data_IF_673549316872
#
_entry.id   IF_673549316872
#
_cell.length_a   1.000
_cell.length_b   1.000
_cell.length_c   1.000
_cell.angle_alpha   90.00
_cell.angle_beta   90.00
_cell.angle_gamma   90.00
#
_symmetry.space_group_name_H-M   'P 1'
#
loop_
_entity.id
_entity.type
_entity.pdbx_description
1 polymer ?
#
# COMPACT_ATOMS: atom_id res chain seq x y z
N UNK A 1 -38.80 15.47 -17.60
CA UNK A 1 -37.54 15.83 -17.95
C UNK A 1 -37.20 17.10 -17.09
N UNK A 2 -35.78 16.96 -16.18
CA UNK A 2 -35.34 18.17 -15.86
C UNK A 2 -33.97 17.22 -15.02
N UNK A 3 -32.98 16.79 -15.73
CA UNK A 3 -31.81 16.21 -14.55
C UNK A 3 -30.97 17.17 -14.46
N UNK A 4 -30.43 17.04 -13.11
CA UNK A 4 -28.79 17.94 -12.88
C UNK A 4 -28.27 17.18 -11.69
N UNK A 5 -27.16 16.55 -12.46
CA UNK A 5 -25.68 16.84 -11.90
C UNK A 5 -25.34 15.83 -10.80
N UNK A 6 -24.77 14.75 -11.18
CA UNK A 6 -23.79 14.13 -9.91
C UNK A 6 -22.54 14.49 -10.02
N UNK A 7 -21.83 15.51 -9.06
CA UNK A 7 -20.93 15.91 -9.08
C UNK A 7 -20.02 14.57 -7.85
N UNK A 8 -19.68 14.22 -8.33
CA UNK A 8 -18.52 12.59 -7.73
C UNK A 8 -17.47 13.53 -7.25
N UNK A 9 -17.60 13.44 -6.18
CA UNK A 9 -16.51 14.47 -5.03
C UNK A 9 -15.26 13.54 -4.62
N UNK A 10 -14.13 13.52 -5.73
CA UNK A 10 -12.78 12.89 -6.05
C UNK A 10 -11.55 12.79 -5.31
N UNK A 11 -12.04 13.35 -4.00
CA UNK A 11 -10.78 13.29 -3.08
C UNK A 11 -10.85 12.13 -1.77
N UNK A 12 -12.25 11.91 -1.72
CA UNK A 12 -11.88 10.52 -0.71
C UNK A 12 -12.38 9.55 -1.91
N UNK A 13 -12.62 9.45 -3.16
CA UNK A 13 -12.75 8.90 -3.51
C UNK A 13 -11.53 7.99 -4.09
N UNK A 14 -10.22 8.19 -3.61
CA UNK A 14 -8.59 7.58 -3.92
C UNK A 14 -8.86 6.50 -2.80
N UNK A 15 -9.65 7.18 -1.96
CA UNK A 15 -9.37 5.31 -0.63
C UNK A 15 -11.29 4.98 -0.58
N UNK A 16 -11.90 5.61 -1.06
CA UNK A 16 -13.28 4.96 -1.21
C UNK A 16 -13.84 5.26 -2.26
N UNK A 17 -13.93 5.69 -3.47
CA UNK A 17 -14.19 5.45 -4.55
C UNK A 17 -13.46 5.01 -5.75
N UNK A 18 -12.35 4.41 -5.56
CA UNK A 18 -12.61 3.28 -6.13
C UNK A 18 -13.24 2.18 -5.07
N UNK A 19 -14.50 2.50 -5.81
CA UNK A 19 -15.51 1.66 -5.77
C UNK A 19 -15.47 0.67 -6.62
N UNK A 20 -14.72 -0.15 -6.33
CA UNK A 20 -15.12 -1.51 -7.51
C UNK A 20 -16.65 -2.38 -6.73
N UNK A 21 -17.74 -1.35 -7.32
CA UNK A 21 -18.85 -1.39 -7.10
C UNK A 21 -18.87 -3.16 -7.37
N UNK A 22 -20.67 -2.96 -6.51
CA UNK A 22 -21.57 -2.93 -5.45
C UNK A 22 -22.59 -3.74 -5.28
N UNK A 23 -23.52 -3.29 -3.91
CA UNK A 23 -24.07 -4.13 -3.50
C UNK A 23 -25.06 -3.02 -1.89
N UNK A 24 -26.13 -2.75 -2.51
CA UNK A 24 -27.19 -2.01 -1.18
C UNK A 24 -27.37 -2.97 0.01
N UNK A 25 -26.58 -2.57 0.89
CA UNK A 25 -27.98 -2.30 1.95
C UNK A 25 -27.27 -1.57 3.48
N UNK A 26 -28.44 -0.86 3.98
CA UNK A 26 -27.77 -0.27 5.01
C UNK A 26 -27.94 -1.22 6.29
N UNK A 27 -27.57 -0.83 7.35
CA UNK A 27 -27.27 -0.80 8.82
C UNK A 27 -26.88 -0.31 9.69
N UNK A 28 -27.19 0.71 10.96
CA UNK A 28 -26.75 1.06 12.09
C UNK A 28 -25.91 -0.14 12.74
N UNK A 29 -24.53 0.23 13.41
CA UNK A 29 -24.50 0.04 14.98
C UNK A 29 -23.52 -1.28 14.85
N UNK A 30 -22.42 -0.94 16.16
CA UNK A 30 -21.09 -1.83 16.68
C UNK A 30 -20.14 -1.67 15.98
N UNK A 31 -18.54 -1.80 16.39
CA UNK A 31 -17.80 -2.16 16.21
C UNK A 31 -17.37 -3.05 15.95
N UNK A 32 -16.80 -3.86 14.08
CA UNK A 32 -16.42 -4.59 13.69
C UNK A 32 -15.13 -5.51 14.23
N UNK A 33 -15.66 -6.49 15.13
CA UNK A 33 -14.48 -7.72 15.49
C UNK A 33 -14.90 -8.50 14.11
N UNK A 34 -13.61 -8.43 13.27
CA UNK A 34 -13.44 -9.67 12.35
C UNK A 34 -13.80 -9.32 11.16
N UNK A 35 -13.53 -8.63 10.20
CA UNK A 35 -13.48 -9.35 8.33
C UNK A 35 -15.18 -8.98 7.80
N UNK A 36 -15.53 -7.51 7.94
CA UNK A 36 -15.78 -6.92 6.71
C UNK A 36 -14.81 -5.90 5.86
N UNK A 37 -13.50 -6.82 5.42
CA UNK A 37 -13.48 -6.53 4.03
C UNK A 37 -14.42 -6.32 3.33
N UNK A 38 -15.38 -5.41 2.75
CA UNK A 38 -16.22 -5.44 1.38
C UNK A 38 -15.73 -6.11 0.31
N UNK A 39 -16.41 -7.25 -0.74
CA UNK A 39 -16.18 -8.51 -1.44
C UNK A 39 -15.72 -7.37 -2.53
N UNK A 40 -14.15 -6.79 -2.20
CA UNK A 40 -13.26 -6.33 -3.33
C UNK A 40 -12.97 -7.58 -4.35
N UNK A 41 -12.92 -7.48 -5.21
CA UNK A 41 -12.65 -8.22 -6.95
C UNK A 41 -12.21 -9.18 -6.52
N UNK A 42 -12.49 -10.44 -6.66
CA UNK A 42 -11.72 -12.13 -6.55
C UNK A 42 -10.37 -11.85 -7.13
N UNK A 43 -9.53 -12.06 -5.76
CA UNK A 43 -7.71 -11.74 -6.11
C UNK A 43 -7.56 -12.69 -7.69
N UNK A 44 -6.98 -11.96 -8.26
CA UNK A 44 -6.88 -12.62 -9.52
C UNK A 44 -6.18 -13.85 -9.62
N UNK A 45 -6.82 -14.97 -9.85
CA UNK A 45 -5.94 -16.07 -9.59
C UNK A 45 -4.38 -16.15 -9.89
N UNK A 46 -3.94 -15.26 -10.90
CA UNK A 46 -2.68 -14.98 -11.09
C UNK A 46 -1.93 -13.77 -10.84
N UNK A 47 -2.61 -13.30 -9.44
CA UNK A 47 -1.99 -11.78 -8.74
C UNK A 47 -0.33 -12.45 -8.61
N UNK A 48 1.14 -11.87 -8.71
CA UNK A 48 2.11 -12.18 -8.50
C UNK A 48 2.20 -12.40 -7.08
N UNK A 49 1.95 -11.46 -5.76
CA UNK A 49 2.22 -11.51 -4.92
C UNK A 49 1.63 -12.56 -4.64
N UNK A 50 0.47 -13.12 -4.35
CA UNK A 50 -0.26 -13.86 -3.90
C UNK A 50 0.84 -15.10 -4.63
N UNK A 51 0.97 -15.40 -5.37
CA UNK A 51 1.69 -16.52 -6.27
C UNK A 51 2.93 -16.61 -5.14
N UNK A 52 3.90 -15.17 -5.19
CA UNK A 52 4.59 -15.45 -3.97
C UNK A 52 5.07 -15.75 -2.36
N UNK A 53 3.87 -15.25 -2.26
CA UNK A 53 3.67 -15.43 -0.56
C UNK A 53 3.17 -16.47 -0.25
N UNK A 54 2.23 -16.94 -1.29
CA UNK A 54 1.87 -18.73 -1.45
C UNK A 54 3.01 -19.94 -1.41
N UNK A 55 4.28 -19.38 -2.14
CA UNK A 55 5.66 -20.35 -2.25
C UNK A 55 6.42 -19.76 -0.80
N UNK A 56 6.65 -18.62 -0.65
CA UNK A 56 7.44 -18.49 0.45
C UNK A 56 6.77 -17.62 1.76
N UNK A 57 7.08 -18.57 2.80
CA UNK A 57 6.35 -18.27 4.11
C UNK A 57 7.53 -16.98 4.66
N UNK A 58 8.64 -17.02 4.83
CA UNK A 58 9.49 -16.02 5.32
C UNK A 58 10.31 -15.20 4.55
N UNK A 59 9.98 -14.21 3.65
CA UNK A 59 11.21 -13.95 3.36
C UNK A 59 12.08 -12.28 3.53
N UNK A 60 12.53 -12.15 3.10
CA UNK A 60 13.67 -10.96 3.99
C UNK A 60 13.35 -9.29 2.47
N UNK A 61 13.49 -8.00 2.79
CA UNK A 61 13.24 -6.74 2.02
C UNK A 61 15.04 -6.31 2.36
N UNK A 62 15.87 -6.11 1.24
CA UNK A 62 16.65 -5.04 0.62
C UNK A 62 16.02 -3.75 0.14
N UNK A 63 17.51 -3.21 -0.46
CA UNK A 63 17.80 -2.15 -1.53
C UNK A 63 19.37 -2.58 -2.10
N UNK A 64 18.90 -2.75 -3.30
CA UNK A 64 19.82 -3.32 -3.91
C UNK A 64 20.46 -4.52 -3.66
N UNK A 65 22.06 -4.01 -3.39
CA UNK A 65 22.68 -5.44 -3.03
C UNK A 65 23.43 -4.84 -1.46
N UNK A 66 22.36 -4.26 -0.76
CA UNK A 66 22.69 -4.07 0.73
C UNK A 66 22.65 -5.16 1.06
N UNK A 67 23.47 -5.51 1.91
CA UNK A 67 23.37 -6.46 3.30
C UNK A 67 21.92 -6.36 3.57
N UNK A 68 21.40 -7.09 3.88
CA UNK A 68 20.34 -6.93 4.77
C UNK A 68 20.39 -6.41 5.94
N UNK A 69 19.96 -5.57 6.76
CA UNK A 69 19.81 -5.08 8.13
C UNK A 69 19.14 -6.58 9.05
N UNK A 70 19.41 -7.47 9.75
CA UNK A 70 19.21 -8.65 10.70
C UNK A 70 17.60 -8.30 11.06
N UNK A 71 17.04 -7.09 10.93
CA UNK A 71 15.75 -7.24 11.33
C UNK A 71 14.70 -7.00 10.22
N UNK A 72 14.92 -7.10 8.61
CA UNK A 72 14.15 -6.38 7.85
C UNK A 72 12.96 -7.32 6.89
N UNK A 73 12.58 -8.13 7.96
CA UNK A 73 11.53 -9.86 7.26
C UNK A 73 10.52 -9.27 7.62
N UNK A 74 9.91 -10.56 6.54
CA UNK A 74 7.99 -10.76 6.66
C UNK A 74 8.24 -12.41 6.90
N UNK A 75 7.20 -12.51 7.73
CA UNK A 75 6.58 -14.29 8.18
C UNK A 75 5.09 -13.86 7.56
N UNK A 76 4.70 -14.95 6.86
CA UNK A 76 3.05 -14.97 6.41
C UNK A 76 2.79 -15.94 7.51
N UNK A 77 1.48 -15.23 8.44
CA UNK A 77 1.27 -15.86 9.51
C UNK A 77 -0.17 -16.31 8.86
N UNK A 78 -1.14 -15.53 7.84
CA UNK A 78 -2.65 -16.16 7.58
C UNK A 78 -2.60 -15.23 6.26
N UNK A 79 -3.04 -16.26 5.33
CA UNK A 79 -3.34 -15.81 4.18
C UNK A 79 -4.43 -16.76 3.22
N UNK A 80 -5.64 -15.70 2.89
CA UNK A 80 -6.75 -16.48 2.36
C UNK A 80 -6.70 -16.07 0.79
N UNK A 81 -7.92 -16.14 0.08
CA UNK A 81 -8.03 -15.42 -0.61
C UNK A 81 -8.01 -13.98 -1.02
N UNK A 82 -8.39 -13.23 -0.22
CA UNK A 82 -8.95 -11.70 -0.59
C UNK A 82 -7.42 -10.78 0.21
N UNK A 83 -7.11 -11.45 1.22
CA UNK A 83 -5.52 -10.99 2.16
C UNK A 83 -4.66 -11.73 2.60
N UNK A 84 -3.13 -11.34 2.59
CA UNK A 84 -2.29 -11.95 3.76
C UNK A 84 -1.89 -10.95 4.76
N UNK A 85 -1.98 -11.76 5.88
CA UNK A 85 -1.07 -10.87 7.44
C UNK A 85 -0.06 -11.04 7.63
N UNK A 86 0.79 -10.55 7.62
CA UNK A 86 2.49 -10.26 7.86
C UNK A 86 2.62 -10.24 9.20
N UNK A 87 3.52 -10.52 10.22
CA UNK A 87 4.36 -10.33 11.05
C UNK A 87 5.37 -9.59 10.14
N UNK A 88 6.02 -8.41 10.57
CA UNK A 88 7.38 -7.79 10.36
C UNK A 88 8.10 -7.36 10.72
N UNK A 89 9.12 -7.82 11.13
CA UNK A 89 10.70 -7.65 11.48
C UNK A 89 10.94 -5.89 10.86
N UNK A 90 11.58 -5.64 12.28
CA UNK A 90 12.06 -4.16 12.24
C UNK A 90 12.88 -3.68 13.09
N UNK A 91 14.17 -3.17 13.10
CA UNK A 91 14.75 -2.86 14.11
C UNK A 91 14.29 -1.10 14.69
N UNK A 92 13.97 -1.01 16.29
CA UNK A 92 13.56 0.11 16.64
C UNK A 92 15.22 0.89 16.71
N UNK A 93 15.30 1.68 16.62
CA UNK A 93 16.47 2.95 17.15
C UNK A 93 16.50 2.66 18.64
N UNK A 94 18.00 2.20 19.13
CA UNK A 94 18.41 2.06 20.28
C UNK A 94 17.56 0.58 20.79
N UNK A 95 17.31 0.04 20.16
CA UNK A 95 17.22 -1.28 21.03
C UNK A 95 18.24 -2.38 20.32
N UNK A 96 18.37 -3.55 21.49
CA UNK A 96 19.52 -4.67 20.97
C UNK A 96 19.02 -5.85 20.20
N UNK A 97 17.70 -5.80 20.24
CA UNK A 97 17.03 -7.05 19.57
C UNK A 97 15.86 -6.01 18.30
N UNK A 98 15.32 -7.22 17.24
CA UNK A 98 14.59 -7.18 16.26
C UNK A 98 13.29 -7.10 17.39
N UNK A 99 12.24 -6.14 16.59
CA UNK A 99 10.86 -6.01 16.91
C UNK A 99 10.30 -6.31 15.62
N UNK A 100 8.58 -6.44 16.17
CA UNK A 100 7.84 -7.14 15.39
C UNK A 100 6.23 -6.24 15.06
N UNK A 101 5.71 -6.11 13.93
CA UNK A 101 4.59 -5.61 14.19
C UNK A 101 3.31 -6.32 13.13
N UNK A 102 2.52 -6.47 12.87
CA UNK A 102 1.45 -7.68 12.44
C UNK A 102 1.04 -6.31 11.74
N UNK A 103 0.65 -6.48 10.18
CA UNK A 103 0.04 -5.93 9.26
C UNK A 103 -0.97 -6.95 8.29
N UNK A 104 -1.83 -6.76 8.38
CA UNK A 104 -2.72 -6.92 7.06
C UNK A 104 -2.97 -6.66 5.49
N UNK A 105 -2.58 -7.16 4.36
CA UNK A 105 -3.36 -6.19 3.28
C UNK A 105 -3.98 -6.89 2.41
N UNK A 106 -4.35 -6.52 1.44
CA UNK A 106 -5.39 -7.31 0.39
C UNK A 106 -4.62 -7.81 -1.13
N UNK A 107 -5.19 -8.16 -0.89
CA UNK A 107 -5.24 -8.33 -2.64
C UNK A 107 -5.51 -7.77 -3.80
N UNK A 108 -5.05 -6.52 -4.67
CA UNK A 108 -5.68 -5.83 -5.30
C UNK A 108 -5.47 -6.55 -7.13
N UNK A 109 -5.61 -5.74 -8.48
CA UNK A 109 -5.55 -5.89 -9.45
C UNK A 109 -3.83 -5.68 -9.94
N UNK A 110 -3.89 -6.35 -10.90
CA UNK A 110 -2.26 -5.48 -11.43
C UNK A 110 -0.71 -6.02 -10.74
N UNK A 111 -0.75 -7.10 -10.09
CA UNK A 111 0.27 -7.56 -9.25
C UNK A 111 0.26 -7.20 -8.17
N UNK A 112 -0.65 -6.26 -7.18
CA UNK A 112 -0.61 -5.90 -6.31
C UNK A 112 -0.89 -6.21 -5.51
N UNK A 113 -0.89 -5.25 -3.65
CA UNK A 113 -1.27 -5.64 -2.59
C UNK A 113 -1.24 -4.22 -2.06
N UNK A 114 -2.41 -3.85 -1.01
CA UNK A 114 -2.44 -2.39 -0.20
C UNK A 114 -2.88 -3.17 1.09
N UNK A 115 -2.53 -1.69 1.88
CA UNK A 115 -3.60 -1.50 3.37
C UNK A 115 -3.73 0.45 3.27
N UNK A 116 -4.69 0.61 4.02
CA UNK A 116 -5.36 1.09 4.79
C UNK A 116 -5.29 1.83 5.76
N UNK A 117 -4.89 2.71 6.57
CA UNK A 117 -5.16 3.65 7.70
C UNK A 117 -5.86 4.63 7.93
N UNK A 118 -7.00 4.78 7.63
CA UNK A 118 -8.05 5.34 7.61
C UNK A 118 -7.76 6.62 8.78
N UNK A 119 -8.04 6.39 9.60
CA UNK A 119 -7.51 7.33 11.07
C UNK A 119 -6.59 7.61 11.14
N UNK A 120 -5.65 7.32 10.48
CA UNK A 120 -4.08 7.68 10.37
C UNK A 120 -3.82 8.57 9.34
N UNK A 121 -4.94 8.59 8.53
CA UNK A 121 -4.68 8.95 7.02
C UNK A 121 -3.39 8.48 6.56
N UNK A 122 -3.26 7.28 6.05
CA UNK A 122 -2.12 6.65 5.60
C UNK A 122 -2.57 5.20 4.77
N UNK A 123 -1.79 4.84 3.51
CA UNK A 123 -2.29 4.18 2.48
C UNK A 123 -0.80 3.71 1.97
N UNK A 124 -0.65 1.81 2.30
CA UNK A 124 0.50 1.71 1.15
C UNK A 124 0.01 0.80 0.42
N UNK A 125 0.88 0.71 -0.99
CA UNK A 125 -0.12 0.27 -2.10
C UNK A 125 1.27 -0.53 -2.57
N UNK A 126 1.78 -1.24 -2.86
CA UNK A 126 2.68 -1.94 -3.21
C UNK A 126 2.33 -3.03 -4.75
N UNK A 127 3.46 -2.90 -5.80
CA UNK A 127 3.32 -3.60 -6.68
C UNK A 127 4.61 -4.30 -7.30
N UNK A 128 4.29 -5.54 -7.82
CA UNK A 128 5.58 -6.61 -8.34
C UNK A 128 5.53 -6.19 -9.60
N UNK A 129 6.81 -5.74 -9.75
CA UNK A 129 7.43 -5.28 -11.77
C UNK A 129 8.48 -6.55 -11.83
N UNK A 130 8.65 -7.12 -10.88
CA UNK A 130 9.51 -8.73 -11.62
C UNK A 130 9.65 -9.86 -10.27
N UNK A 131 9.74 -10.67 -10.35
CA UNK A 131 9.40 -11.77 -9.56
C UNK A 131 9.98 -13.43 -10.16
N UNK A 132 11.05 -14.14 -9.36
CA UNK A 132 11.50 -15.16 -9.97
C UNK A 132 10.99 -16.46 -8.56
N UNK A 133 11.22 -17.81 -8.65
CA UNK A 133 11.41 -18.06 -7.30
C UNK A 133 11.82 -17.95 -6.27
N UNK A 134 13.04 -16.90 -6.23
CA UNK A 134 13.54 -16.96 -5.34
C UNK A 134 13.75 -15.31 -4.67
N UNK A 135 13.41 -14.14 -5.87
CA UNK A 135 13.00 -12.81 -5.46
C UNK A 135 11.76 -12.18 -6.46
N UNK A 136 11.46 -11.17 -5.69
CA UNK A 136 11.26 -10.06 -6.24
C UNK A 136 11.47 -8.75 -6.18
N UNK A 137 10.97 -8.07 -6.88
CA UNK A 137 11.84 -6.94 -6.79
C UNK A 137 9.62 -5.27 -7.03
N UNK A 138 10.11 -5.07 -6.03
CA UNK A 138 8.63 -4.37 -5.19
C UNK A 138 8.52 -2.84 -5.67
N UNK A 139 7.77 -2.58 -5.95
CA UNK A 139 7.45 -0.87 -5.91
C UNK A 139 6.79 -0.53 -4.84
N UNK A 140 6.89 0.14 -3.40
CA UNK A 140 6.11 0.53 -2.67
C UNK A 140 5.47 2.22 -2.61
N UNK A 141 4.28 2.52 -2.68
CA UNK A 141 3.61 4.07 -2.69
C UNK A 141 3.37 3.65 -1.39
N UNK A 142 3.65 4.89 -0.50
CA UNK A 142 3.34 4.94 0.74
C UNK A 142 2.50 6.85 0.03
N UNK A 143 1.06 7.01 0.33
CA UNK A 143 -0.12 7.96 0.45
C UNK A 143 -0.07 8.26 2.06
N UNK A 144 0.21 9.69 2.24
CA UNK A 144 0.28 9.72 3.99
C UNK A 144 -0.36 12.02 3.60
N UNK A 145 -1.04 11.71 4.18
CA UNK A 145 -1.54 13.27 4.63
C UNK A 145 -0.45 14.04 5.39
N UNK A 146 0.08 15.09 5.08
CA UNK A 146 0.99 16.28 5.18
C UNK A 146 0.95 17.80 5.14
N UNK A 147 1.55 18.44 5.84
CA UNK A 147 1.17 19.70 5.78
C UNK A 147 2.34 20.55 4.93
N UNK A 148 3.43 19.61 4.29
CA UNK A 148 3.66 19.93 2.43
C UNK A 148 3.19 20.24 1.88
N UNK A 149 3.11 21.65 1.38
CA UNK A 149 3.00 22.18 0.19
C UNK A 149 3.43 22.40 -1.00
N UNK A 150 4.95 22.19 -0.94
CA UNK A 150 5.82 22.27 -1.61
C UNK A 150 6.20 21.23 -2.82
N UNK A 151 5.57 20.26 -2.54
CA UNK A 151 5.39 19.04 -3.92
C UNK A 151 4.64 19.14 -4.76
N UNK A 152 5.05 18.70 -6.13
CA UNK A 152 4.31 18.50 -7.50
C UNK A 152 3.05 18.21 -7.30
N UNK A 153 2.23 18.68 -7.95
CA UNK A 153 0.69 18.23 -7.85
C UNK A 153 0.48 17.03 -8.93
N UNK A 154 -0.60 15.78 -8.20
CA UNK A 154 -0.22 14.75 -8.67
C UNK A 154 -1.16 14.41 -10.08
N UNK A 155 -0.88 13.71 -11.25
CA UNK A 155 -1.42 13.80 -12.21
C UNK A 155 -2.85 13.06 -11.95
N UNK A 156 -4.08 13.79 -12.00
CA UNK A 156 -5.49 12.78 -12.27
C UNK A 156 -5.75 12.62 -13.49
N UNK A 157 -5.81 11.25 -14.25
CA UNK A 157 -6.54 10.55 -15.25
C UNK A 157 -8.20 10.00 -15.07
N UNK A 158 -9.19 10.51 -15.92
CA UNK A 158 -10.51 10.18 -15.81
C UNK A 158 -10.82 9.78 -14.12
N UNK A 159 -10.31 11.47 -13.93
CA UNK A 159 -10.95 11.54 -12.37
C UNK A 159 -10.68 10.56 -11.16
N UNK A 160 -9.82 10.35 -11.42
CA UNK A 160 -8.48 9.05 -10.48
C UNK A 160 -7.00 9.40 -10.22
N UNK A 161 -6.67 9.36 -9.00
CA UNK A 161 -5.50 9.49 -8.83
C UNK A 161 -4.74 8.29 -8.79
N UNK A 162 -3.65 8.40 -9.44
CA UNK A 162 -2.75 7.44 -9.87
C UNK A 162 -2.28 6.58 -8.81
N UNK A 163 -2.62 5.64 -8.53
CA UNK A 163 -2.12 5.05 -7.17
C UNK A 163 -0.50 4.56 -6.58
N UNK A 164 -0.11 4.69 -8.06
CA UNK A 164 1.51 4.35 -8.71
C UNK A 164 2.28 5.48 -9.32
N UNK A 165 2.22 6.57 -8.82
CA UNK A 165 2.51 7.77 -9.58
C UNK A 165 3.76 7.47 -9.91
N UNK A 166 4.84 7.82 -11.16
CA UNK A 166 6.16 7.55 -11.48
C UNK A 166 6.89 8.58 -10.69
N UNK A 167 6.56 9.77 -9.72
CA UNK A 167 7.15 10.93 -9.26
C UNK A 167 6.18 11.27 -7.63
N UNK A 168 7.13 11.49 -6.62
CA UNK A 168 6.43 11.80 -5.66
C UNK A 168 5.77 13.11 -5.90
N UNK A 169 4.47 12.78 -5.39
CA UNK A 169 3.54 14.43 -5.48
C UNK A 169 2.55 14.29 -4.43
N UNK A 170 1.57 15.51 -4.42
CA UNK A 170 0.72 15.71 -3.81
C UNK A 170 -0.11 15.66 -4.34
N UNK A 171 -1.42 15.37 -3.97
CA UNK A 171 -3.30 15.92 -4.18
C UNK A 171 -3.80 16.66 -3.03
N UNK A 172 -4.37 17.42 -3.53
CA UNK A 172 -4.94 18.57 -2.76
C UNK A 172 -6.77 18.19 -2.20
N UNK A 173 -6.87 17.72 -1.28
CA UNK A 173 -8.01 17.23 -0.62
C UNK A 173 -8.57 18.79 -0.22
N UNK A 174 -9.65 19.56 -1.10
CA UNK A 174 -10.18 20.37 -0.70
C UNK A 174 -11.68 20.36 -0.04
N UNK A 175 -11.91 19.46 0.11
CA UNK A 175 -13.10 18.68 0.49
C UNK A 175 -13.71 19.00 1.41
N UNK A 176 -14.95 19.30 2.05
CA UNK A 176 -15.70 19.23 3.58
C UNK A 176 -15.59 17.99 4.09
N UNK A 177 -15.47 16.76 3.21
CA UNK A 177 -15.47 15.46 3.81
C UNK A 177 -14.02 15.31 5.08
N UNK A 178 -12.92 16.06 4.64
CA UNK A 178 -11.51 16.01 5.47
C UNK A 178 -12.44 15.94 7.30
N UNK A 179 -13.23 17.17 7.12
CA UNK A 179 -13.75 17.70 8.17
C UNK A 179 -14.64 16.14 9.29
N UNK A 180 -14.65 15.85 8.32
CA UNK A 180 -15.65 14.97 9.04
C UNK A 180 -14.82 13.12 9.14
N UNK A 181 -14.07 13.40 8.83
CA UNK A 181 -13.08 12.33 8.27
C UNK A 181 -12.73 11.30 9.58
N UNK A 182 -12.34 10.13 9.77
CA UNK A 182 -11.82 9.66 10.82
C UNK A 182 -10.81 10.08 11.60
N UNK A 183 -10.03 10.53 11.30
CA UNK A 183 -8.61 11.27 11.75
C UNK A 183 -9.11 12.59 11.52
N UNK A 184 -10.01 13.16 11.58
CA UNK A 184 -10.52 14.36 12.01
C UNK A 184 -11.00 14.53 13.37
N UNK A 185 -11.75 12.95 13.57
CA UNK A 185 -12.44 13.03 14.65
C UNK A 185 -11.53 12.23 15.61
N UNK A 186 -9.93 11.92 15.55
CA UNK A 186 -9.19 11.40 16.21
C UNK A 186 -8.33 12.01 16.65
N UNK A 187 -8.04 13.32 15.51
CA UNK A 187 -7.23 14.45 16.20
C UNK A 187 -7.91 15.80 17.50
N UNK A 188 -9.29 15.88 16.37
CA UNK A 188 -10.24 16.90 17.31
C UNK A 188 -9.99 18.32 16.37
N UNK A 189 -8.96 17.84 15.31
CA UNK A 189 -8.86 19.39 14.39
C UNK A 189 -8.73 18.63 12.65
N UNK A 190 -9.44 19.49 11.79
CA UNK A 190 -9.64 19.06 10.74
C UNK A 190 -8.14 18.62 9.81
N UNK A 191 -7.65 17.60 9.23
CA UNK A 191 -6.42 17.31 8.65
C UNK A 191 -5.88 18.43 7.64
N UNK A 192 -4.54 18.04 7.33
CA UNK A 192 -3.78 18.59 6.22
C UNK A 192 -4.60 18.22 5.07
N UNK A 193 -4.73 19.78 4.24
CA UNK A 193 -5.31 19.11 2.92
C UNK A 193 -4.98 18.62 2.08
N UNK A 194 -3.04 18.13 2.11
CA UNK A 194 -2.72 17.82 0.97
C UNK A 194 -2.33 15.91 1.10
N UNK A 195 -2.84 15.25 0.35
CA UNK A 195 -2.34 13.74 0.65
C UNK A 195 -0.87 13.29 -0.67
N UNK A 196 -0.18 13.06 0.22
CA UNK A 196 1.27 12.82 -0.93
C UNK A 196 1.81 11.64 -0.57
N UNK A 197 2.09 11.23 -1.89
CA UNK A 197 3.07 10.04 -2.40
C UNK A 197 4.73 9.65 -1.97
N UNK A 198 5.19 9.31 -1.30
CA UNK A 198 6.32 8.27 -1.38
C UNK A 198 7.03 7.42 -2.09
N UNK A 199 7.77 7.01 -3.06
CA UNK A 199 7.91 6.23 -3.35
C UNK A 199 9.07 5.59 -3.40
N UNK A 200 9.45 4.19 -3.08
CA UNK A 200 10.23 3.47 -2.96
C UNK A 200 10.40 1.76 -3.34
N UNK A 201 11.50 1.45 -3.60
CA UNK A 201 11.60 0.21 -4.43
C UNK A 201 12.36 -0.68 -3.01
N UNK A 202 12.43 -1.93 -3.31
CA UNK A 202 12.77 -2.94 -2.54
C UNK A 202 12.59 -4.32 -3.20
N UNK A 203 13.79 -5.06 -2.96
CA UNK A 203 13.56 -6.55 -3.26
C UNK A 203 13.34 -7.47 -2.11
N UNK A 204 12.69 -8.08 -2.20
CA UNK A 204 11.95 -9.04 -1.49
C UNK A 204 12.61 -10.83 -1.83
N UNK A 205 13.42 -11.34 -0.98
CA UNK A 205 14.47 -12.67 -1.10
C UNK A 205 14.29 -13.12 -0.04
N UNK A 206 13.96 -14.83 -0.92
CA UNK A 206 13.34 -15.93 0.16
C UNK A 206 14.79 -16.09 1.76
N UNK A 207 14.12 -16.76 2.67
CA UNK A 207 14.62 -16.78 3.79
C UNK A 207 16.66 -17.88 3.66
N UNK A 208 16.24 -18.53 2.60
CA UNK A 208 17.38 -19.17 1.95
C UNK A 208 18.46 -18.88 1.48
N UNK A 209 18.31 -17.19 0.73
CA UNK A 209 19.23 -16.22 -0.13
C UNK A 209 19.38 -15.19 1.08
N UNK A 210 18.92 -15.03 1.86
CA UNK A 210 19.17 -13.75 2.89
C UNK A 210 20.00 -13.07 2.77
N UNK A 211 21.56 -13.54 2.75
CA UNK A 211 22.67 -12.78 2.52
C UNK A 211 23.27 -13.03 1.37
N UNK A 212 22.34 -13.50 0.39
CA UNK A 212 23.28 -13.61 -1.48
C UNK A 212 21.69 -13.08 -2.28
N UNK A 213 21.49 -11.90 -2.63
CA UNK A 213 20.44 -11.53 -3.24
C UNK A 213 20.86 -11.84 -4.82
N UNK A 214 19.98 -12.35 -5.48
CA UNK A 214 20.44 -13.14 -7.02
C UNK A 214 20.81 -11.35 -7.87
N UNK A 215 21.18 -11.55 -8.41
CA UNK A 215 21.91 -10.77 -9.72
C UNK A 215 21.01 -9.90 -10.18
N UNK A 216 20.06 -10.85 -11.36
CA UNK A 216 18.64 -10.64 -11.85
C UNK A 216 17.67 -9.70 -11.18
N UNK A 217 17.47 -10.30 -9.69
CA UNK A 217 16.52 -8.56 -9.24
C UNK A 217 17.41 -7.57 -8.80
N UNK A 218 18.57 -7.36 -8.46
CA UNK A 218 19.21 -6.95 -8.13
C UNK A 218 19.55 -5.67 -9.35
N UNK A 219 20.02 -6.41 -10.46
CA UNK A 219 19.48 -5.46 -11.46
C UNK A 219 18.49 -5.26 -12.07
N UNK A 220 17.21 -5.56 -12.32
CA UNK A 220 15.70 -5.02 -12.07
C UNK A 220 15.65 -4.24 -11.05
N UNK A 221 15.92 -4.03 -9.82
CA UNK A 221 15.77 -3.00 -8.93
C UNK A 221 16.42 -1.67 -9.11
N UNK A 222 17.97 -1.94 -9.76
CA UNK A 222 18.77 -0.33 -10.30
C UNK A 222 18.12 -0.10 -11.91
N UNK A 223 17.22 -1.21 -12.49
CA UNK A 223 16.87 -0.48 -13.53
C UNK A 223 15.67 0.50 -13.65
N UNK A 224 14.42 0.23 -12.28
CA UNK A 224 13.68 1.12 -11.34
C UNK A 224 13.85 2.01 -11.21
N UNK A 225 14.99 2.19 -10.24
CA UNK A 225 14.92 3.44 -9.55
C UNK A 225 15.82 4.60 -10.55
N UNK A 226 17.20 4.10 -11.68
CA UNK A 226 17.62 4.66 -12.31
C UNK A 226 16.70 5.27 -13.48
N UNK A 227 15.36 5.19 -14.04
CA UNK A 227 14.18 5.45 -14.68
C UNK A 227 13.70 6.46 -13.53
N UNK A 228 14.04 7.04 -12.70
CA UNK A 228 13.08 8.29 -11.88
C UNK A 228 14.15 9.59 -11.98
N UNK A 229 15.15 9.12 -12.20
CA UNK A 229 16.46 10.08 -12.30
C UNK A 229 16.00 10.88 -13.11
#
# INVERSE_FOLDING_TARGET
>A
MAGLFKILVVGLVVIAAVTWCEGDEAVQGAEPADGTATKGTQAQPQNKFREFVTRHRVFWSTQGSARHGNCTWYLVNDLNEASVRFEVGYHHDGARECSSIYKRRYFGGNDTVFDVADVFGIASFLRIHYSTETCAVVQDVEWSQTKDHNSVSCKIADGHLDLFPTKSCCYTNDTQQLATSPMARWMGEVPSPHYCSRLSYTIYVIDSLKDNVPKDCIKKYEELKTGRD
#
